data_IF_849218443381
#
_entry.id   IF_849218443381
#
_cell.length_a   1.000
_cell.length_b   1.000
_cell.length_c   1.000
_cell.angle_alpha   90.00
_cell.angle_beta   90.00
_cell.angle_gamma   90.00
#
_symmetry.space_group_name_H-M   'P 1'
#
loop_
_entity.id
_entity.type
_entity.pdbx_description
1 polymer ?
#
# COMPACT_ATOMS: atom_id res chain seq x y z
N UNK A 1 -19.39 -6.28 -0.67
CA UNK A 1 -18.46 -5.53 -1.55
C UNK A 1 -16.92 -6.57 -2.18
N UNK A 2 -16.40 -7.06 -3.14
CA UNK A 2 -15.11 -7.70 -3.14
C UNK A 2 -14.55 -6.77 -4.31
N UNK A 3 -13.50 -6.90 -3.99
CA UNK A 3 -12.30 -6.98 -4.45
C UNK A 3 -12.06 -7.87 -5.59
N UNK A 4 -11.92 -7.39 -6.73
CA UNK A 4 -11.78 -8.41 -8.09
C UNK A 4 -10.46 -8.60 -9.23
N UNK A 5 -9.41 -9.06 -9.00
CA UNK A 5 -8.76 -9.37 -9.93
C UNK A 5 -8.92 -9.60 -11.16
N UNK A 6 -8.98 -8.09 -12.38
CA UNK A 6 -9.65 -8.16 -13.49
C UNK A 6 -8.89 -8.64 -14.46
N UNK A 7 -7.34 -8.37 -14.28
CA UNK A 7 -6.32 -8.76 -15.67
C UNK A 7 -4.78 -8.59 -14.80
N UNK A 8 -4.27 -9.31 -15.30
CA UNK A 8 -2.49 -8.89 -15.03
C UNK A 8 -1.89 -8.44 -16.02
N UNK A 9 -1.25 -6.82 -15.75
CA UNK A 9 -0.28 -6.66 -16.62
C UNK A 9 1.44 -6.66 -16.42
N UNK A 10 1.93 -7.35 -16.64
CA UNK A 10 3.52 -8.11 -16.57
C UNK A 10 3.20 -7.83 -14.95
N UNK A 11 3.81 -7.14 -14.04
CA UNK A 11 4.58 -6.95 -12.76
C UNK A 11 3.45 -6.19 -12.07
N UNK A 12 1.88 -5.83 -12.69
CA UNK A 12 0.78 -4.96 -11.91
C UNK A 12 0.11 -6.08 -12.01
N UNK A 13 -1.21 -5.95 -11.11
CA UNK A 13 -2.04 -6.19 -11.32
C UNK A 13 -3.30 -5.52 -11.02
N UNK A 14 -4.48 -5.50 -12.05
CA UNK A 14 -5.59 -4.39 -12.35
C UNK A 14 -6.67 -5.44 -11.05
N UNK A 15 -6.96 -4.68 -10.56
CA UNK A 15 -8.48 -4.36 -9.42
C UNK A 15 -9.44 -3.32 -9.94
N UNK A 16 -10.45 -4.04 -9.85
CA UNK A 16 -11.95 -4.10 -9.91
C UNK A 16 -12.64 -3.50 -8.58
N UNK A 17 -12.71 -2.41 -8.44
CA UNK A 17 -13.99 -2.23 -7.02
C UNK A 17 -15.00 -1.01 -6.90
N UNK A 18 -16.50 -1.44 -6.83
CA UNK A 18 -17.16 -0.13 -6.90
C UNK A 18 -17.31 0.53 -8.05
N UNK A 19 -16.67 -0.34 -9.17
CA UNK A 19 -16.82 0.83 -10.36
C UNK A 19 -15.26 1.64 -10.42
N UNK A 20 -14.22 1.56 -9.84
CA UNK A 20 -12.84 2.11 -10.29
C UNK A 20 -12.03 0.65 -9.82
N UNK A 21 -11.10 1.12 -10.96
CA UNK A 21 -10.05 0.04 -10.97
C UNK A 21 -8.84 0.71 -10.09
N UNK A 22 -8.19 0.16 -9.84
CA UNK A 22 -6.46 0.25 -9.29
C UNK A 22 -5.65 -0.73 -9.90
N UNK A 23 -4.31 -0.09 -9.94
CA UNK A 23 -2.92 -1.56 -10.12
C UNK A 23 -1.94 -1.30 -8.88
N UNK A 24 -1.89 -2.47 -8.59
CA UNK A 24 -1.09 -3.05 -7.46
C UNK A 24 0.35 -3.52 -8.02
N UNK A 25 1.24 -3.56 -7.31
CA UNK A 25 2.37 -4.57 -7.61
C UNK A 25 1.83 -6.17 -7.47
N UNK A 26 2.14 -6.91 -8.69
CA UNK A 26 1.89 -8.54 -8.64
C UNK A 26 2.80 -9.03 -7.07
N UNK A 27 3.60 -8.46 -6.85
CA UNK A 27 4.44 -8.93 -5.60
C UNK A 27 3.95 -8.96 -4.12
N UNK A 28 2.92 -7.85 -4.52
CA UNK A 28 2.18 -8.07 -2.82
C UNK A 28 0.87 -8.77 -2.60
N UNK A 29 0.89 -9.35 -3.66
CA UNK A 29 -0.30 -10.39 -3.80
C UNK A 29 -0.15 -11.54 -3.75
N UNK A 30 -0.65 -12.21 -3.18
CA UNK A 30 -0.81 -14.29 -3.08
C UNK A 30 0.06 -14.57 -4.52
N UNK A 31 0.64 -15.51 -4.50
CA UNK A 31 1.08 -16.35 -5.68
C UNK A 31 0.06 -17.16 -5.92
N UNK A 32 -1.02 -17.77 -5.40
CA UNK A 32 -1.94 -18.38 -6.09
C UNK A 32 -3.37 -17.78 -6.87
N UNK A 33 -3.22 -16.67 -6.43
CA UNK A 33 -4.08 -15.62 -7.24
C UNK A 33 -4.08 -15.66 -8.45
N UNK A 34 -5.23 -15.23 -9.27
CA UNK A 34 -5.54 -15.48 -10.82
C UNK A 34 -6.44 -14.13 -11.36
N UNK A 35 -6.67 -14.18 -12.35
CA UNK A 35 -7.67 -13.19 -12.99
C UNK A 35 -8.82 -13.85 -12.82
N UNK A 36 -9.89 -12.71 -12.11
CA UNK A 36 -11.39 -13.35 -11.68
C UNK A 36 -11.80 -13.61 -10.55
N UNK A 37 -9.99 -13.82 -9.34
CA UNK A 37 -9.55 -14.19 -8.33
C UNK A 37 -10.25 -12.80 -7.27
N UNK A 38 -11.51 -13.14 -6.32
CA UNK A 38 -11.51 -12.33 -5.53
C UNK A 38 -10.79 -12.38 -4.46
N UNK A 39 -10.51 -10.73 -3.57
CA UNK A 39 -9.73 -10.74 -2.57
C UNK A 39 -9.97 -9.94 -1.66
N UNK A 40 -9.85 -10.14 -0.19
CA UNK A 40 -9.62 -9.34 0.76
C UNK A 40 -8.57 -8.32 1.11
N UNK A 41 -9.17 -6.79 0.80
CA UNK A 41 -8.00 -5.86 1.37
C UNK A 41 -8.53 -5.02 2.52
N UNK A 42 -7.72 -5.12 3.48
CA UNK A 42 -7.64 -4.25 4.72
C UNK A 42 -6.57 -3.16 4.83
N UNK A 43 -7.17 -1.64 4.50
CA UNK A 43 -6.54 -0.86 5.20
C UNK A 43 -6.79 0.01 6.66
N UNK A 44 -5.92 -0.07 7.33
CA UNK A 44 -5.90 0.52 9.04
C UNK A 44 -4.78 1.29 8.96
N UNK A 45 -5.11 2.95 9.49
CA UNK A 45 -4.06 3.49 9.88
C UNK A 45 -3.55 3.34 11.46
N UNK A 46 -1.97 2.46 10.86
CA UNK A 46 -1.15 2.66 11.97
C UNK A 46 -0.65 4.24 12.97
N UNK A 47 -1.50 4.81 13.28
CA UNK A 47 -1.59 5.58 14.40
C UNK A 47 0.08 6.05 14.88
N UNK A 48 0.73 4.75 15.80
CA UNK A 48 2.04 4.97 16.84
C UNK A 48 3.20 4.98 15.47
N UNK A 49 3.41 3.94 14.50
CA UNK A 49 4.31 3.87 13.79
C UNK A 49 4.04 5.02 12.58
N UNK A 50 3.51 6.31 12.58
CA UNK A 50 2.93 7.46 12.05
C UNK A 50 3.46 8.24 12.80
N UNK A 51 3.08 8.49 14.47
CA UNK A 51 4.20 9.55 14.69
C UNK A 51 5.27 9.05 15.09
N UNK A 52 6.19 7.50 15.19
CA UNK A 52 7.64 7.52 15.45
C UNK A 52 8.30 7.69 14.30
N UNK A 53 7.49 7.80 12.75
CA UNK A 53 8.26 8.48 11.84
C UNK A 53 8.49 10.05 11.78
N UNK A 54 7.28 10.37 11.87
CA UNK A 54 7.68 12.15 12.37
C UNK A 54 8.37 12.68 13.30
N UNK A 55 8.52 12.11 14.00
CA UNK A 55 9.67 12.37 15.14
C UNK A 55 10.87 12.01 15.36
N UNK A 56 11.21 11.00 14.57
CA UNK A 56 12.29 10.21 13.60
C UNK A 56 12.76 11.67 12.53
N UNK A 57 12.02 11.95 11.68
CA UNK A 57 12.07 12.97 11.21
C UNK A 57 12.56 14.32 11.61
N UNK A 58 11.80 15.14 12.92
CA UNK A 58 12.39 15.78 13.63
C UNK A 58 12.83 15.76 14.37
N UNK A 59 13.85 14.56 14.69
CA UNK A 59 15.28 14.50 15.59
C UNK A 59 16.08 14.60 14.12
N UNK A 60 16.59 14.14 13.13
CA UNK A 60 17.28 14.41 11.92
C UNK A 60 17.39 15.81 11.72
N UNK A 61 16.56 16.60 11.90
CA UNK A 61 16.25 18.01 11.61
C UNK A 61 16.70 18.86 13.10
N UNK A 62 16.46 18.48 13.66
CA UNK A 62 17.09 19.28 15.16
C UNK A 62 18.67 18.95 15.54
N UNK A 63 19.09 17.83 15.02
CA UNK A 63 20.51 17.66 14.91
C UNK A 63 20.95 18.35 13.71
N UNK A 64 20.62 18.61 12.81
CA UNK A 64 21.04 19.83 11.86
C UNK A 64 20.95 20.77 11.88
N UNK A 65 20.50 21.38 12.97
CA UNK A 65 20.22 22.84 13.15
C UNK A 65 21.25 23.35 14.67
N UNK A 66 21.07 21.86 15.18
CA UNK A 66 22.12 22.29 16.79
C UNK A 66 23.64 22.93 16.38
N UNK A 67 24.45 22.74 15.13
CA UNK A 67 25.52 23.39 14.82
C UNK A 67 25.64 24.66 14.09
N UNK A 68 24.44 25.39 14.45
CA UNK A 68 24.44 26.58 13.96
C UNK A 68 24.94 28.12 15.00
#
# INVERSE_FOLDING_TARGET
>A
MSYIIDRFEGSWAVIEYERNTFSIPRELLPPTVKEGSVININVTLDIESTKNRRSDAKKLMDELFEEA
#
